data_IF_782398327758
#
_entry.id   IF_782398327758
#
_cell.length_a   1.000
_cell.length_b   1.000
_cell.length_c   1.000
_cell.angle_alpha   90.00
_cell.angle_beta   90.00
_cell.angle_gamma   90.00
#
_symmetry.space_group_name_H-M   'P 1'
#
loop_
_entity.id
_entity.type
_entity.pdbx_description
1 polymer ?
#
# COMPACT_ATOMS: atom_id res chain seq x y z
N UNK A 1 35.96 14.01 -18.80
CA UNK A 1 34.51 13.25 -18.47
C UNK A 1 35.13 11.99 -17.66
N UNK A 2 34.93 11.67 -16.63
CA UNK A 2 34.93 10.88 -15.44
C UNK A 2 34.54 9.15 -16.26
N UNK A 3 35.39 8.63 -16.19
CA UNK A 3 35.44 7.08 -16.83
C UNK A 3 34.88 6.01 -15.54
N UNK A 4 34.56 5.46 -15.97
CA UNK A 4 33.61 4.03 -15.27
C UNK A 4 34.90 3.22 -15.04
N UNK A 5 35.73 3.36 -13.88
CA UNK A 5 36.42 2.19 -13.69
C UNK A 5 36.40 1.17 -12.81
N UNK A 6 37.35 0.18 -12.65
CA UNK A 6 36.93 -1.03 -12.17
C UNK A 6 36.98 -1.06 -10.70
N UNK A 7 37.79 -0.03 -9.87
CA UNK A 7 37.27 0.36 -8.31
C UNK A 7 36.23 0.74 -7.99
N UNK A 8 35.31 1.82 -8.94
CA UNK A 8 33.98 2.35 -9.06
C UNK A 8 33.01 1.32 -8.89
N UNK A 9 33.02 0.21 -9.85
CA UNK A 9 32.24 -0.33 -10.14
C UNK A 9 31.97 -1.60 -9.13
N UNK A 10 33.73 -2.51 -9.07
CA UNK A 10 32.82 -3.08 -7.80
C UNK A 10 33.09 -2.38 -6.52
N UNK A 11 32.96 -1.40 -5.89
CA UNK A 11 32.44 -0.56 -4.76
C UNK A 11 30.45 -0.18 -5.39
N UNK A 12 30.28 0.22 -6.44
CA UNK A 12 29.05 0.36 -6.75
C UNK A 12 28.29 -1.17 -6.81
N UNK A 13 28.73 -2.34 -6.75
CA UNK A 13 28.08 -3.66 -6.87
C UNK A 13 28.16 -3.82 -5.24
N UNK A 14 29.19 -3.78 -4.41
CA UNK A 14 29.25 -3.83 -3.13
C UNK A 14 28.14 -3.46 -2.38
N UNK A 15 27.90 -2.00 -2.45
CA UNK A 15 26.99 -0.68 -1.68
C UNK A 15 25.15 -1.57 -2.09
N UNK A 16 25.68 -1.86 -3.46
CA UNK A 16 23.91 -2.40 -3.86
C UNK A 16 23.61 -3.44 -2.84
N UNK A 17 24.86 -4.55 -2.62
CA UNK A 17 24.88 -5.65 -1.89
C UNK A 17 24.37 -5.50 -0.53
N UNK A 18 25.16 -4.48 -0.16
CA UNK A 18 24.90 -4.26 1.47
C UNK A 18 23.25 -3.33 1.81
N UNK A 19 22.57 -2.71 0.21
CA UNK A 19 21.66 -1.87 0.23
C UNK A 19 20.72 -2.67 0.18
N UNK A 20 20.66 -4.20 -0.21
CA UNK A 20 20.33 -4.93 -0.32
C UNK A 20 19.81 -5.96 0.92
N UNK A 21 20.78 -6.21 1.58
CA UNK A 21 20.77 -6.60 2.74
C UNK A 21 20.21 -6.40 4.01
N UNK A 22 20.25 -4.61 3.87
CA UNK A 22 19.65 -3.99 4.71
C UNK A 22 18.01 -3.36 4.49
N UNK A 23 17.92 -4.09 3.17
CA UNK A 23 16.22 -3.54 2.83
C UNK A 23 15.85 -4.82 3.18
N UNK A 24 16.02 -6.20 3.15
CA UNK A 24 15.50 -7.38 3.34
C UNK A 24 15.35 -7.45 4.81
N UNK A 25 16.59 -7.10 5.56
CA UNK A 25 16.55 -7.11 6.68
C UNK A 25 15.16 -6.13 7.59
N UNK A 26 15.16 -5.43 6.86
CA UNK A 26 14.39 -3.99 7.05
C UNK A 26 13.33 -4.45 7.10
N UNK A 27 12.70 -5.30 5.79
CA UNK A 27 11.24 -5.46 5.04
C UNK A 27 10.99 -6.70 6.25
N UNK A 28 11.53 -7.69 6.34
CA UNK A 28 11.25 -8.45 7.48
C UNK A 28 11.21 -8.09 9.38
N UNK A 29 11.67 -6.98 9.63
CA UNK A 29 11.09 -6.06 10.36
C UNK A 29 9.52 -5.51 10.53
N UNK A 30 9.58 -4.84 9.09
CA UNK A 30 8.55 -4.45 8.74
C UNK A 30 7.03 -5.21 8.89
N UNK A 31 7.44 -6.47 8.29
CA UNK A 31 6.50 -7.15 7.80
C UNK A 31 5.73 -8.13 8.96
N UNK A 32 7.08 -8.34 10.14
CA UNK A 32 6.60 -9.08 11.12
C UNK A 32 5.67 -10.45 11.34
N UNK A 33 4.37 -10.45 11.78
CA UNK A 33 3.43 -11.38 11.60
C UNK A 33 2.93 -11.63 10.74
N UNK A 34 2.68 -9.93 10.18
CA UNK A 34 1.41 -10.31 8.71
C UNK A 34 2.18 -10.67 7.38
N UNK A 35 3.59 -10.88 7.80
CA UNK A 35 4.33 -11.86 6.15
C UNK A 35 4.35 -12.86 6.64
N UNK A 36 4.17 -13.29 7.81
CA UNK A 36 4.00 -15.08 8.21
C UNK A 36 2.60 -15.05 7.90
N UNK A 37 1.54 -15.13 8.48
CA UNK A 37 -0.22 -15.44 8.62
C UNK A 37 -0.60 -14.08 7.78
N UNK A 38 -2.01 -14.77 7.42
CA UNK A 38 -3.42 -14.14 6.70
C UNK A 38 -4.04 -14.02 7.78
N UNK A 39 -4.84 -13.01 8.29
CA UNK A 39 -5.97 -12.99 9.42
C UNK A 39 -7.10 -13.08 8.46
N UNK A 40 -7.93 -13.84 8.59
CA UNK A 40 -9.38 -14.56 8.58
C UNK A 40 -9.93 -13.88 9.42
N UNK A 41 -11.17 -12.97 9.33
CA UNK A 41 -11.89 -12.52 10.18
C UNK A 41 -12.75 -12.54 9.76
N UNK A 42 -14.21 -12.74 10.09
CA UNK A 42 -15.77 -12.67 9.29
C UNK A 42 -15.98 -11.64 10.28
N UNK A 43 -17.03 -10.54 9.41
CA UNK A 43 -17.08 -9.58 9.42
C UNK A 43 -18.10 -9.56 10.73
N UNK A 44 -18.21 -8.65 11.36
CA UNK A 44 -19.64 -9.16 12.16
C UNK A 44 -21.05 -8.17 11.43
N UNK A 45 -21.86 -8.91 12.31
CA UNK A 45 -23.15 -8.69 11.33
C UNK A 45 -24.59 -7.68 11.90
N UNK A 46 -24.62 -6.47 11.52
CA UNK A 46 -25.01 -5.64 11.69
C UNK A 46 -26.30 -5.05 12.37
N UNK A 47 -26.78 -6.06 13.07
CA UNK A 47 -27.95 -6.07 13.70
C UNK A 47 -27.94 -6.08 15.03
N UNK A 48 -27.33 -4.84 16.18
CA UNK A 48 -27.11 -4.97 16.96
C UNK A 48 -28.09 -5.02 18.36
N UNK A 49 -28.55 -5.57 19.15
CA UNK A 49 -29.03 -5.47 20.56
C UNK A 49 -27.91 -5.60 21.73
N UNK A 50 -27.74 -4.61 22.43
CA UNK A 50 -26.54 -4.72 23.77
C UNK A 50 -27.51 -5.17 24.84
N UNK A 51 -26.12 -6.52 25.62
CA UNK A 51 -26.70 -7.40 26.32
C UNK A 51 -26.56 -6.83 27.80
N UNK A 52 -26.24 -5.98 28.11
CA UNK A 52 -25.65 -4.90 29.50
C UNK A 52 -24.43 -5.58 29.51
N UNK A 53 -23.92 -4.61 31.11
CA UNK A 53 -22.42 -4.76 31.20
C UNK A 53 -21.94 -5.80 31.05
N UNK A 54 -20.76 -6.56 31.31
CA UNK A 54 -20.13 -7.31 31.70
C UNK A 54 -19.30 -6.93 32.87
N UNK A 55 -19.88 -8.02 33.89
CA UNK A 55 -18.88 -7.99 35.14
C UNK A 55 -18.26 -8.99 35.65
N UNK A 56 -17.54 -9.45 36.70
CA UNK A 56 -16.84 -10.03 37.41
C UNK A 56 -18.34 -11.53 37.54
N UNK A 57 -19.82 -11.46 38.02
CA UNK A 57 -20.97 -12.29 37.84
C UNK A 57 -21.38 -12.26 36.78
N UNK A 58 -21.25 -11.98 35.19
CA UNK A 58 -21.71 -12.23 34.42
C UNK A 58 -20.46 -12.68 33.46
N UNK A 59 -20.67 -14.37 32.82
CA UNK A 59 -20.43 -15.36 32.03
C UNK A 59 -20.84 -15.13 30.44
N UNK A 60 -20.51 -14.94 29.55
CA UNK A 60 -21.06 -15.05 28.08
C UNK A 60 -20.14 -16.14 27.45
N UNK A 61 -21.00 -17.18 26.96
CA UNK A 61 -20.40 -18.49 26.49
C UNK A 61 -20.84 -18.26 25.02
N UNK A 62 -20.41 -18.49 24.04
CA UNK A 62 -20.46 -18.44 22.52
C UNK A 62 -19.48 -19.85 21.78
N UNK A 63 -20.42 -21.02 21.22
CA UNK A 63 -19.68 -21.72 20.72
C UNK A 63 -19.30 -21.13 18.93
N UNK A 64 -17.94 -21.55 18.95
CA UNK A 64 -17.64 -20.87 17.55
C UNK A 64 -16.93 -21.86 16.67
N UNK A 65 -17.19 -22.56 15.37
CA UNK A 65 -16.19 -23.40 14.89
C UNK A 65 -15.03 -22.51 14.03
N UNK A 66 -14.22 -23.29 13.91
CA UNK A 66 -12.97 -22.31 13.76
C UNK A 66 -12.40 -23.01 12.37
N UNK A 67 -12.21 -21.63 11.53
CA UNK A 67 -12.77 -22.13 10.06
C UNK A 67 -10.97 -22.51 9.34
N UNK A 68 -10.18 -21.73 10.17
CA UNK A 68 -8.36 -22.23 9.88
C UNK A 68 -7.65 -22.70 11.04
N UNK A 69 -6.54 -23.08 10.81
CA UNK A 69 -6.10 -24.44 12.32
C UNK A 69 -5.35 -23.18 12.87
N UNK A 70 -4.87 -21.87 13.03
CA UNK A 70 -4.38 -21.16 14.52
C UNK A 70 -5.77 -20.15 14.45
N UNK A 71 -5.74 -19.98 15.59
CA UNK A 71 -6.51 -18.97 16.28
C UNK A 71 -5.43 -17.76 17.18
N UNK A 72 -5.63 -16.67 17.03
CA UNK A 72 -4.63 -15.73 17.32
C UNK A 72 -5.37 -15.06 18.72
N UNK A 73 -6.67 -14.86 18.42
CA UNK A 73 -7.62 -13.97 19.01
C UNK A 73 -8.98 -14.07 18.99
N UNK A 74 -9.90 -12.36 19.66
CA UNK A 74 -11.04 -12.70 18.69
C UNK A 74 -11.05 -11.15 18.48
N UNK A 75 -12.21 -10.67 17.88
CA UNK A 75 -12.52 -9.36 17.16
C UNK A 75 -13.92 -9.40 17.82
N UNK A 76 -14.20 -8.44 18.99
CA UNK A 76 -15.39 -8.27 19.60
C UNK A 76 -16.14 -6.90 19.33
N UNK A 77 -17.46 -6.80 19.46
CA UNK A 77 -17.78 -5.27 19.24
C UNK A 77 -18.24 -4.56 20.55
N UNK A 78 -18.08 -3.47 21.17
CA UNK A 78 -18.71 -3.31 22.63
C UNK A 78 -19.13 -2.08 22.37
N UNK A 79 -19.92 -1.71 23.37
CA UNK A 79 -20.41 -0.66 23.84
C UNK A 79 -20.46 0.13 24.68
N UNK A 80 -19.75 1.29 24.98
CA UNK A 80 -19.66 2.10 26.37
C UNK A 80 -20.51 2.99 26.54
N UNK A 81 -21.50 3.56 25.81
CA UNK A 81 -22.46 4.78 26.03
C UNK A 81 -21.56 5.69 26.10
N UNK A 82 -20.68 6.20 25.68
CA UNK A 82 -20.00 7.62 26.10
C UNK A 82 -19.75 7.62 27.48
N UNK A 83 -19.78 6.48 28.54
CA UNK A 83 -19.47 6.41 29.62
C UNK A 83 -17.77 6.08 30.49
N UNK A 84 -17.00 6.35 31.22
CA UNK A 84 -15.90 5.90 31.78
C UNK A 84 -15.89 4.74 32.20
N UNK A 85 -15.44 3.67 31.27
CA UNK A 85 -15.33 2.47 31.82
C UNK A 85 -14.09 2.05 32.50
N UNK A 86 -14.02 1.05 33.59
CA UNK A 86 -12.78 0.61 34.24
C UNK A 86 -13.13 -0.98 35.34
N UNK A 87 -11.95 -1.53 34.54
CA UNK A 87 -11.58 -3.03 34.62
C UNK A 87 -11.07 -3.45 33.32
N UNK A 88 -11.04 -4.44 33.28
CA UNK A 88 -10.44 -5.50 32.28
C UNK A 88 -11.34 -6.27 31.78
N UNK A 89 -11.66 -6.49 30.78
CA UNK A 89 -12.31 -8.04 29.96
C UNK A 89 -11.01 -8.80 29.85
N UNK A 90 -11.64 -10.03 29.89
CA UNK A 90 -11.39 -11.60 30.05
C UNK A 90 -11.70 -12.14 29.17
N UNK A 91 -10.89 -12.24 28.00
CA UNK A 91 -11.58 -13.40 26.94
C UNK A 91 -10.65 -14.41 26.81
N UNK A 92 -11.35 -15.76 26.74
CA UNK A 92 -11.03 -17.34 27.52
C UNK A 92 -11.50 -17.94 26.16
N UNK A 93 -10.94 -18.35 25.29
CA UNK A 93 -11.00 -19.58 24.16
C UNK A 93 -10.97 -21.00 25.10
N UNK A 94 -12.21 -21.83 25.39
CA UNK A 94 -11.89 -22.94 25.46
C UNK A 94 -12.29 -24.18 24.66
N UNK A 95 -12.15 -25.56 24.71
CA UNK A 95 -12.53 -26.62 23.67
C UNK A 95 -13.80 -27.03 24.55
N UNK A 96 -14.65 -27.38 23.06
CA UNK A 96 -16.24 -27.26 23.30
C UNK A 96 -16.38 -28.49 24.53
N UNK A 97 -15.53 -29.74 24.06
CA UNK A 97 -16.14 -30.84 24.59
C UNK A 97 -15.06 -31.05 25.69
N UNK A 98 -13.85 -30.65 26.07
CA UNK A 98 -13.37 -31.14 27.19
C UNK A 98 -14.08 -29.78 28.61
N UNK A 99 -14.20 -28.70 28.06
CA UNK A 99 -14.34 -26.90 28.78
C UNK A 99 -12.96 -26.63 29.36
N UNK A 100 -11.62 -27.10 28.59
CA UNK A 100 -10.44 -26.60 29.43
C UNK A 100 -10.09 -25.59 28.77
N UNK A 101 -9.46 -24.51 29.36
CA UNK A 101 -9.27 -22.90 28.77
C UNK A 101 -7.49 -23.53 27.84
N UNK A 102 -7.76 -23.26 26.49
CA UNK A 102 -6.64 -23.23 25.70
C UNK A 102 -5.93 -21.80 25.49
N UNK A 103 -6.49 -20.99 26.00
CA UNK A 103 -6.08 -19.74 25.68
C UNK A 103 -6.71 -18.28 26.33
N UNK A 104 -6.42 -17.33 27.30
CA UNK A 104 -7.26 -16.48 27.71
C UNK A 104 -6.37 -14.92 27.44
N UNK A 105 -6.64 -14.09 27.50
CA UNK A 105 -5.63 -12.29 27.15
C UNK A 105 -7.02 -11.62 27.80
N UNK A 106 -6.14 -10.61 28.68
CA UNK A 106 -6.49 -9.43 29.66
C UNK A 106 -6.74 -8.18 28.72
N UNK A 107 -7.71 -7.65 28.54
CA UNK A 107 -7.89 -6.21 27.89
C UNK A 107 -8.31 -5.08 29.00
N UNK A 108 -7.79 -3.72 28.96
CA UNK A 108 -8.28 -2.91 29.60
C UNK A 108 -9.19 -2.37 28.97
N UNK A 109 -10.71 -1.83 29.28
CA UNK A 109 -11.74 -1.07 28.62
C UNK A 109 -11.82 0.12 28.92
N UNK A 110 -10.80 0.61 29.44
CA UNK A 110 -10.30 1.93 29.85
C UNK A 110 -10.54 3.05 28.43
N UNK A 111 -9.87 2.44 27.58
CA UNK A 111 -9.59 2.77 26.17
C UNK A 111 -10.37 2.09 25.14
N UNK A 112 -11.47 1.96 25.93
CA UNK A 112 -12.67 1.47 24.23
C UNK A 112 -13.35 2.63 24.47
N UNK A 113 -13.50 2.53 22.71
CA UNK A 113 -14.76 3.61 22.18
C UNK A 113 -15.92 3.31 22.23
N UNK A 114 -16.94 4.13 22.30
CA UNK A 114 -18.32 3.86 21.70
C UNK A 114 -18.35 3.17 20.59
N UNK A 115 -19.36 1.75 20.48
CA UNK A 115 -19.45 1.17 18.93
C UNK A 115 -18.88 1.01 18.22
N UNK A 116 -17.25 0.88 19.15
CA UNK A 116 -15.92 0.28 18.28
C UNK A 116 -15.93 -1.23 18.32
N UNK A 117 -15.11 -1.97 17.24
CA UNK A 117 -14.57 -3.10 17.37
C UNK A 117 -13.19 -3.22 18.18
N UNK A 118 -12.71 -4.22 18.45
CA UNK A 118 -11.78 -4.59 19.39
C UNK A 118 -11.20 -5.89 18.82
N UNK A 119 -10.05 -6.09 18.50
CA UNK A 119 -9.36 -7.40 18.66
C UNK A 119 -8.70 -7.56 19.66
N UNK A 120 -8.78 -8.89 20.11
CA UNK A 120 -8.03 -8.96 21.91
C UNK A 120 -7.62 -10.73 20.88
N UNK A 121 -6.22 -10.43 21.25
CA UNK A 121 -4.95 -10.81 21.02
C UNK A 121 -5.04 -12.24 22.11
N UNK A 122 -4.92 -13.20 22.47
CA UNK A 122 -4.39 -13.92 22.82
C UNK A 122 -3.06 -14.40 23.34
N UNK A 123 -2.53 -14.76 24.96
CA UNK A 123 -1.45 -14.44 24.98
C UNK A 123 -0.36 -15.70 24.57
N UNK A 124 -0.93 -16.60 23.74
CA UNK A 124 -0.67 -17.83 23.15
C UNK A 124 -1.41 -18.41 22.09
N UNK A 125 -1.23 -18.35 20.46
CA UNK A 125 -1.87 -18.84 19.90
C UNK A 125 -2.18 -20.25 19.94
N UNK A 126 -3.34 -20.51 19.66
CA UNK A 126 -4.33 -22.09 19.53
C UNK A 126 -4.32 -22.73 18.23
N UNK A 127 -3.26 -23.76 18.15
CA UNK A 127 -2.83 -24.61 16.68
C UNK A 127 -3.95 -26.02 16.86
N UNK A 128 -4.11 -26.71 15.37
CA UNK A 128 -4.97 -27.77 15.48
C UNK A 128 -6.40 -27.43 15.89
N UNK A 129 -7.13 -26.42 15.87
CA UNK A 129 -8.44 -26.08 16.12
C UNK A 129 -9.45 -26.22 14.58
N UNK A 130 -8.53 -26.47 12.86
CA UNK A 130 -9.16 -26.22 11.93
C UNK A 130 -10.48 -27.40 12.18
N UNK A 131 -11.84 -26.58 11.97
CA UNK A 131 -12.91 -27.45 11.50
C UNK A 131 -13.80 -27.74 13.11
N UNK A 132 -12.84 -27.55 14.51
CA UNK A 132 -13.69 -27.95 15.56
C UNK A 132 -14.18 -26.53 15.92
N UNK A 133 -14.86 -27.10 17.08
CA UNK A 133 -15.86 -26.21 17.97
C UNK A 133 -15.04 -25.81 19.27
N UNK A 134 -15.01 -24.33 19.61
CA UNK A 134 -14.38 -23.68 20.41
C UNK A 134 -15.63 -22.85 21.38
N UNK A 135 -15.23 -22.46 22.52
CA UNK A 135 -16.15 -21.89 23.59
C UNK A 135 -15.55 -20.71 23.58
N UNK A 136 -15.99 -19.20 23.17
CA UNK A 136 -15.32 -17.93 23.34
C UNK A 136 -16.05 -17.42 24.73
N UNK A 137 -15.88 -17.53 25.64
CA UNK A 137 -15.98 -16.86 27.27
C UNK A 137 -15.69 -15.59 27.20
N UNK A 138 -16.08 -14.50 27.38
CA UNK A 138 -16.32 -13.00 27.89
C UNK A 138 -16.32 -12.85 29.70
N UNK A 139 -15.48 -12.67 29.89
CA UNK A 139 -16.07 -12.02 31.80
C UNK A 139 -15.30 -10.50 31.76
N UNK A 140 -15.69 -10.26 32.95
CA UNK A 140 -14.50 -9.19 33.29
C UNK A 140 -14.42 -9.04 34.48
N UNK A 141 -13.42 -8.17 34.84
CA UNK A 141 -12.71 -8.02 36.88
C UNK A 141 -13.44 -7.03 37.06
N UNK A 142 -14.55 -6.29 36.83
CA UNK A 142 -15.55 -5.02 37.41
C UNK A 142 -16.40 -5.59 38.33
N UNK A 143 -16.66 -5.04 39.28
CA UNK A 143 -18.03 -5.18 40.51
C UNK A 143 -18.94 -3.85 40.03
N UNK A 144 -18.91 -3.35 39.52
CA UNK A 144 -19.13 -2.28 39.46
C UNK A 144 -20.25 -1.97 37.87
N UNK A 145 -21.40 -2.19 38.23
CA UNK A 145 -22.39 -2.43 36.60
C UNK A 145 -22.23 -1.31 35.86
N UNK A 146 -22.36 0.24 36.18
CA UNK A 146 -22.23 1.20 35.85
C UNK A 146 -21.29 1.61 35.23
N UNK A 147 -19.72 1.27 35.08
CA UNK A 147 -18.68 1.37 34.78
C UNK A 147 -18.04 0.11 33.94
N UNK A 148 -19.06 -1.02 33.24
CA UNK A 148 -18.89 -2.42 32.81
C UNK A 148 -19.31 -1.97 31.50
N UNK A 149 -18.36 -2.32 30.38
CA UNK A 149 -18.50 -2.10 29.07
C UNK A 149 -19.56 -3.70 28.63
N UNK A 150 -20.11 -2.75 27.54
CA UNK A 150 -21.57 -4.13 27.13
C UNK A 150 -21.00 -4.59 26.13
N UNK A 151 -21.31 -5.90 25.78
CA UNK A 151 -21.07 -6.69 24.42
C UNK A 151 -22.66 -6.49 23.38
N UNK A 152 -22.21 -6.67 22.44
CA UNK A 152 -23.86 -6.65 21.24
C UNK A 152 -24.10 -8.18 21.66
N UNK A 153 -25.16 -8.70 20.57
CA UNK A 153 -25.96 -9.94 20.49
C UNK A 153 -26.50 -8.98 18.84
N UNK A 154 -26.34 -10.45 18.27
CA UNK A 154 -27.55 -10.50 17.19
C UNK A 154 -28.43 -11.43 17.12
N UNK A 155 -29.75 -11.31 16.87
CA UNK A 155 -31.28 -11.87 16.75
C UNK A 155 -31.17 -12.28 15.59
N UNK A 156 -30.40 -11.64 14.12
CA UNK A 156 -31.01 -12.12 12.97
C UNK A 156 -29.95 -13.46 12.30
N UNK A 157 -30.44 -14.20 11.79
CA UNK A 157 -29.68 -15.34 11.41
C UNK A 157 -29.07 -15.64 12.11
N UNK A 158 -29.23 -16.98 13.56
CA UNK A 158 -28.46 -16.86 14.64
C UNK A 158 -28.28 -18.79 14.20
N UNK A 159 -27.06 -18.92 13.56
CA UNK A 159 -27.09 -20.54 13.62
C UNK A 159 -26.12 -20.84 14.51
N UNK A 160 -25.43 -20.43 15.48
CA UNK A 160 -25.15 -20.03 16.65
C UNK A 160 -26.07 -20.01 18.00
N UNK A 161 -25.72 -19.91 19.19
CA UNK A 161 -26.68 -19.63 20.20
C UNK A 161 -25.22 -18.93 21.12
N UNK A 162 -25.50 -17.93 21.77
CA UNK A 162 -25.05 -17.42 22.72
C UNK A 162 -25.48 -17.70 24.42
N UNK A 163 -24.98 -17.90 25.12
CA UNK A 163 -25.55 -18.29 26.60
C UNK A 163 -24.78 -16.74 27.90
N UNK A 164 -26.04 -16.53 28.48
CA UNK A 164 -25.46 -15.70 29.63
C UNK A 164 -25.30 -16.27 30.85
N UNK A 165 -24.20 -16.75 32.00
CA UNK A 165 -24.56 -17.08 33.37
C UNK A 165 -24.84 -18.74 32.51
N UNK A 166 -24.60 -19.61 31.80
CA UNK A 166 -25.17 -20.73 31.52
C UNK A 166 -26.76 -21.04 30.80
N UNK A 167 -27.62 -20.11 30.91
CA UNK A 167 -28.93 -19.79 30.32
C UNK A 167 -28.64 -19.50 28.67
N UNK A 168 -29.53 -20.12 27.59
CA UNK A 168 -29.34 -20.13 26.31
C UNK A 168 -29.32 -18.61 25.95
N UNK A 169 -29.59 -17.94 25.13
CA UNK A 169 -29.92 -16.51 24.86
C UNK A 169 -30.55 -16.85 23.36
N UNK A 170 -31.50 -16.14 22.77
CA UNK A 170 -32.11 -16.04 21.52
C UNK A 170 -30.72 -15.19 20.48
N UNK A 171 -30.12 -15.48 19.69
CA UNK A 171 -29.11 -14.87 19.46
C UNK A 171 -27.53 -15.38 19.46
N UNK A 172 -26.48 -14.44 18.43
CA UNK A 172 -25.13 -14.97 18.48
C UNK A 172 -24.62 -13.11 18.86
N UNK A 173 -23.51 -13.31 19.83
CA UNK A 173 -22.56 -12.89 20.75
C UNK A 173 -21.94 -11.99 19.17
N UNK A 174 -21.80 -10.28 18.69
CA UNK A 174 -21.27 -10.18 17.62
C UNK A 174 -19.46 -10.15 18.10
N UNK A 175 -19.29 -11.36 17.58
CA UNK A 175 -17.43 -11.72 18.12
C UNK A 175 -17.40 -12.08 16.86
N UNK A 176 -16.08 -12.55 16.39
CA UNK A 176 -15.38 -13.38 15.16
C UNK A 176 -14.36 -13.66 15.98
N UNK A 177 -14.25 -14.99 15.28
CA UNK A 177 -12.40 -15.66 15.49
C UNK A 177 -11.51 -15.13 14.62
N UNK A 178 -10.52 -14.46 15.33
CA UNK A 178 -9.03 -14.36 14.88
C UNK A 178 -8.45 -15.31 13.83
N UNK A 179 -9.14 -15.92 13.14
CA UNK A 179 -8.23 -17.04 12.27
C UNK A 179 -6.90 -16.78 11.28
N UNK A 180 -5.43 -17.20 11.86
CA UNK A 180 -4.65 -17.39 10.84
C UNK A 180 -4.36 -18.36 10.26
N UNK A 181 -3.51 -18.13 9.19
CA UNK A 181 -3.28 -19.15 7.86
C UNK A 181 -1.85 -18.76 7.31
N UNK A 182 -0.88 -19.80 7.69
CA UNK A 182 0.37 -19.78 7.21
C UNK A 182 0.51 -19.00 5.78
N UNK A 183 1.33 -18.15 5.84
CA UNK A 183 1.75 -17.89 4.31
C UNK A 183 3.30 -18.63 3.87
N UNK A 184 3.02 -19.19 2.89
CA UNK A 184 4.34 -19.72 2.25
C UNK A 184 5.78 -18.78 2.08
N UNK A 185 5.49 -17.98 1.53
CA UNK A 185 6.61 -17.11 1.47
C UNK A 185 6.79 -16.18 3.06
N UNK A 186 5.84 -16.20 3.56
CA UNK A 186 6.95 -15.52 5.17
C UNK A 186 7.59 -16.93 5.50
N UNK A 187 7.30 -17.70 6.24
CA UNK A 187 7.43 -18.60 6.92
C UNK A 187 9.22 -19.32 5.86
N UNK A 188 9.72 -19.06 4.70
CA UNK A 188 10.56 -19.14 3.81
C UNK A 188 11.25 -17.95 3.73
N UNK A 189 10.65 -16.72 4.22
CA UNK A 189 11.48 -15.49 3.73
C UNK A 189 13.07 -15.42 3.39
N UNK A 190 14.08 -16.02 4.53
CA UNK A 190 14.74 -15.75 4.55
C UNK A 190 15.54 -16.82 3.47
N UNK A 191 15.07 -18.02 2.81
CA UNK A 191 15.54 -18.18 1.98
C UNK A 191 15.52 -17.90 0.75
N UNK A 192 14.29 -17.12 0.45
CA UNK A 192 13.91 -16.24 -0.39
C UNK A 192 14.77 -15.28 -0.83
N UNK A 193 15.40 -14.69 0.28
CA UNK A 193 16.21 -13.09 0.45
C UNK A 193 17.48 -13.62 0.29
N UNK A 194 17.79 -14.79 0.97
CA UNK A 194 19.71 -15.72 0.70
C UNK A 194 19.13 -15.70 -1.45
N UNK A 195 18.42 -16.31 -1.89
CA UNK A 195 18.34 -16.94 -2.92
C UNK A 195 18.43 -15.40 -4.15
N UNK A 196 17.44 -14.29 -3.61
CA UNK A 196 17.82 -13.24 -4.26
C UNK A 196 19.12 -12.80 -4.26
N UNK A 197 19.80 -12.53 -3.00
CA UNK A 197 21.59 -12.40 -3.19
C UNK A 197 22.28 -12.60 -3.29
N UNK A 198 21.64 -14.26 -3.64
CA UNK A 198 23.02 -15.33 -4.66
C UNK A 198 22.37 -14.40 -5.97
N UNK A 199 21.35 -14.49 -6.50
CA UNK A 199 21.29 -13.87 -8.12
C UNK A 199 22.05 -12.43 -7.93
N UNK A 200 21.44 -11.47 -7.62
CA UNK A 200 22.45 -10.04 -7.51
C UNK A 200 23.86 -10.74 -7.33
N UNK A 201 24.38 -11.22 -6.74
CA UNK A 201 26.09 -11.57 -6.52
C UNK A 201 26.49 -11.80 -8.03
N UNK A 202 25.71 -13.48 -8.48
CA UNK A 202 26.19 -14.47 -10.00
C UNK A 202 25.83 -13.34 -10.82
N UNK A 203 24.82 -12.13 -10.61
CA UNK A 203 24.75 -11.06 -12.16
C UNK A 203 26.03 -10.42 -11.62
N UNK A 204 26.04 -9.49 -10.67
CA UNK A 204 27.20 -8.81 -10.32
C UNK A 204 28.45 -9.45 -10.83
N UNK A 205 28.99 -10.90 -10.59
CA UNK A 205 30.03 -11.53 -10.69
C UNK A 205 30.51 -11.33 -12.09
N UNK A 206 29.00 -11.76 -12.86
CA UNK A 206 28.76 -11.73 -14.18
C UNK A 206 29.56 -10.79 -15.07
N UNK A 207 28.67 -9.59 -14.67
CA UNK A 207 28.84 -7.84 -14.71
C UNK A 207 30.36 -7.43 -15.21
N UNK A 208 31.12 -7.88 -13.37
CA UNK A 208 32.59 -7.54 -13.68
C UNK A 208 33.49 -8.31 -14.36
N UNK A 209 32.86 -9.67 -14.26
CA UNK A 209 33.58 -10.82 -15.12
C UNK A 209 33.36 -10.18 -17.05
N UNK A 210 31.94 -9.99 -17.64
CA UNK A 210 32.35 -8.89 -18.76
C UNK A 210 32.96 -7.98 -18.93
N UNK A 211 32.98 -7.06 -17.67
CA UNK A 211 33.61 -6.01 -17.59
C UNK A 211 34.92 -6.25 -17.93
N UNK A 212 36.09 -6.85 -17.17
CA UNK A 212 37.33 -7.29 -17.45
C UNK A 212 37.64 -7.73 -18.48
N UNK A 213 37.02 -8.85 -19.41
CA UNK A 213 36.82 -9.31 -21.16
C UNK A 213 36.63 -8.23 -21.81
N UNK A 214 36.76 -6.70 -21.32
CA UNK A 214 36.59 -5.74 -22.45
C UNK A 214 34.99 -5.69 -23.15
N UNK A 215 34.06 -6.45 -22.83
CA UNK A 215 32.63 -6.57 -23.44
C UNK A 215 31.62 -6.02 -22.53
N UNK A 216 30.74 -5.21 -23.50
CA UNK A 216 29.40 -4.52 -22.49
C UNK A 216 28.33 -5.36 -22.08
N UNK A 217 28.32 -4.86 -20.73
CA UNK A 217 26.76 -5.31 -20.18
C UNK A 217 25.78 -4.56 -19.96
N UNK A 218 24.85 -4.50 -19.65
CA UNK A 218 23.57 -3.66 -19.52
C UNK A 218 23.76 -2.59 -18.61
N UNK A 219 24.09 -3.15 -17.35
CA UNK A 219 24.17 -2.16 -16.40
C UNK A 219 25.70 -1.59 -16.82
N UNK A 220 27.00 -1.94 -16.94
CA UNK A 220 27.74 -0.56 -17.71
C UNK A 220 27.67 -0.11 -18.70
N UNK A 221 26.89 -0.13 -19.50
CA UNK A 221 26.25 0.49 -20.48
C UNK A 221 25.21 1.77 -19.43
N UNK A 222 24.30 1.78 -18.95
CA UNK A 222 23.54 2.28 -17.87
C UNK A 222 24.55 2.87 -17.00
N UNK A 223 25.19 2.66 -16.37
CA UNK A 223 25.94 3.47 -15.40
C UNK A 223 26.61 4.08 -16.05
N UNK A 224 27.51 3.53 -17.04
CA UNK A 224 28.23 4.51 -17.76
C UNK A 224 27.86 5.83 -18.55
N UNK A 225 26.52 5.82 -18.65
CA UNK A 225 25.78 6.60 -19.20
C UNK A 225 25.10 7.26 -18.20
N UNK A 226 24.69 7.02 -17.13
CA UNK A 226 24.44 7.62 -15.94
C UNK A 226 25.51 8.80 -15.39
N UNK A 227 26.45 8.14 -15.25
CA UNK A 227 27.76 9.09 -15.18
C UNK A 227 28.16 10.72 -15.62
N UNK A 228 28.02 9.82 -17.38
CA UNK A 228 28.30 10.87 -18.01
C UNK A 228 27.41 12.13 -18.38
N UNK A 229 25.90 11.70 -17.74
CA UNK A 229 24.74 12.98 -18.41
C UNK A 229 24.16 13.27 -16.54
N UNK A 230 24.85 12.73 -15.50
CA UNK A 230 24.32 13.00 -14.50
C UNK A 230 23.76 14.45 -14.49
N UNK A 231 24.80 15.03 -14.79
CA UNK A 231 25.20 16.75 -14.53
C UNK A 231 24.15 17.36 -15.70
N UNK A 232 23.89 16.82 -16.31
CA UNK A 232 22.61 17.67 -18.24
C UNK A 232 21.68 17.07 -17.00
N UNK A 233 21.06 15.82 -16.43
CA UNK A 233 19.69 15.58 -16.06
C UNK A 233 19.34 16.58 -14.68
N UNK A 234 20.41 16.55 -13.79
CA UNK A 234 20.16 17.67 -13.09
C UNK A 234 20.54 19.10 -13.49
N UNK A 235 20.81 19.28 -14.21
CA UNK A 235 20.91 20.84 -14.86
C UNK A 235 19.01 20.94 -15.20
N UNK A 236 18.71 19.70 -16.41
CA UNK A 236 17.26 19.87 -16.56
C UNK A 236 16.28 19.57 -15.96
N UNK A 237 16.24 19.20 -14.99
CA UNK A 237 15.54 19.01 -13.49
C UNK A 237 15.32 20.19 -13.32
N UNK A 238 16.45 20.60 -12.83
CA UNK A 238 16.26 22.34 -12.12
C UNK A 238 15.56 22.80 -12.50
N UNK A 239 16.59 23.25 -14.04
CA UNK A 239 15.38 24.00 -15.09
C UNK A 239 14.14 24.10 -14.97
N UNK A 240 13.33 22.45 -15.25
CA UNK A 240 12.10 22.37 -15.39
C UNK A 240 11.34 22.84 -14.10
N UNK A 241 12.00 22.54 -12.46
CA UNK A 241 11.41 23.19 -11.68
C UNK A 241 11.24 24.34 -11.20
N UNK A 242 12.07 24.90 -11.65
CA UNK A 242 12.18 26.42 -11.93
C UNK A 242 11.46 27.02 -12.59
N UNK A 243 11.27 26.50 -13.61
CA UNK A 243 10.85 27.16 -14.66
C UNK A 243 8.91 27.52 -14.66
N UNK A 244 8.47 25.93 -13.94
CA UNK A 244 7.15 25.66 -13.27
C UNK A 244 6.79 26.90 -12.27
N UNK A 245 7.41 27.29 -11.86
CA UNK A 245 6.88 28.19 -10.18
C UNK A 245 8.04 29.60 -10.64
N UNK A 246 8.86 29.73 -11.88
CA UNK A 246 9.16 31.23 -12.54
C UNK A 246 8.04 32.03 -12.29
N UNK A 247 8.14 33.46 -12.11
CA UNK A 247 6.81 34.09 -11.82
C UNK A 247 5.75 33.53 -11.02
N UNK A 248 5.27 33.47 -10.27
CA UNK A 248 4.32 32.63 -9.72
C UNK A 248 4.54 33.66 -8.08
N UNK A 249 3.15 34.17 -7.97
CA UNK A 249 3.15 34.66 -6.53
C UNK A 249 3.61 34.16 -5.03
N UNK A 250 3.03 33.14 -5.37
CA UNK A 250 2.86 31.79 -4.47
C UNK A 250 4.02 30.89 -4.51
N UNK A 251 4.45 30.84 -5.65
CA UNK A 251 5.87 29.70 -6.23
C UNK A 251 5.94 28.60 -6.10
N UNK A 252 6.42 28.03 -4.94
CA UNK A 252 6.64 26.31 -4.43
C UNK A 252 5.56 26.09 -3.72
N UNK A 253 4.66 26.92 -3.01
CA UNK A 253 3.97 26.49 -2.36
C UNK A 253 2.56 26.13 -3.13
N UNK A 254 2.70 26.58 -4.39
CA UNK A 254 1.13 25.74 -4.99
C UNK A 254 1.27 24.12 -5.22
N UNK A 255 2.83 23.59 -4.89
CA UNK A 255 2.79 22.54 -5.17
C UNK A 255 2.58 21.85 -3.52
N UNK A 256 2.31 22.29 -2.63
CA UNK A 256 1.67 22.25 -1.26
C UNK A 256 -0.02 22.37 -1.43
N UNK A 257 -0.15 23.75 -1.92
CA UNK A 257 -1.78 23.96 -2.07
C UNK A 257 -3.06 23.50 -2.46
N UNK A 258 -2.01 22.85 -4.05
CA UNK A 258 -3.07 22.29 -5.30
C UNK A 258 -3.60 21.12 -4.29
N UNK A 259 -2.46 19.97 -3.77
CA UNK A 259 -3.25 18.59 -3.30
C UNK A 259 -4.43 19.51 -2.13
N UNK A 260 -3.88 19.90 -1.25
CA UNK A 260 -4.66 20.44 -0.41
C UNK A 260 -6.34 20.78 -0.86
N UNK A 261 -6.30 21.97 -1.74
CA UNK A 261 -7.75 22.48 -2.21
C UNK A 261 -8.21 21.43 -2.84
N UNK A 262 -7.70 20.43 -3.44
CA UNK A 262 -8.49 19.37 -4.34
C UNK A 262 -8.85 18.55 -3.27
N UNK A 263 -8.56 18.15 -2.50
CA UNK A 263 -8.83 17.36 -1.09
C UNK A 263 -10.00 18.15 -0.49
N UNK A 264 -9.66 19.20 -0.24
CA UNK A 264 -11.03 20.52 0.30
C UNK A 264 -12.08 19.88 -0.72
N UNK A 265 -12.29 20.25 -1.96
CA UNK A 265 -13.36 20.20 -3.02
C UNK A 265 -13.71 18.83 -3.14
N UNK A 266 -13.00 17.54 -2.89
CA UNK A 266 -13.02 16.30 -3.14
C UNK A 266 -14.06 15.66 -2.14
N UNK A 267 -13.05 16.22 -0.76
CA UNK A 267 -14.01 15.78 0.48
C UNK A 267 -15.41 16.90 0.66
N UNK A 268 -15.79 17.27 0.48
CA UNK A 268 -17.06 18.50 0.70
C UNK A 268 -17.62 17.66 -0.42
N UNK A 269 -17.44 17.11 -1.89
CA UNK A 269 -18.42 16.85 -3.01
C UNK A 269 -18.51 15.28 -2.46
N UNK A 270 -17.67 14.57 -1.84
CA UNK A 270 -17.89 13.08 -1.90
C UNK A 270 -17.96 12.42 -0.33
N UNK A 271 -17.64 13.20 0.53
CA UNK A 271 -17.96 13.01 2.02
C UNK A 271 -19.15 12.61 2.73
N UNK A 272 -20.26 13.84 1.43
CA UNK A 272 -21.76 13.34 1.89
C UNK A 272 -22.00 12.28 1.46
N UNK A 273 -21.78 11.94 0.55
CA UNK A 273 -22.38 10.19 -0.59
C UNK A 273 -21.40 9.39 -0.10
N UNK A 274 -19.98 9.34 0.61
CA UNK A 274 -19.62 7.79 0.64
C UNK A 274 -19.14 7.50 2.06
N UNK A 275 -19.28 8.77 2.88
CA UNK A 275 -18.99 8.51 4.76
C UNK A 275 -19.19 7.28 5.31
N UNK A 276 -20.00 6.57 4.83
CA UNK A 276 -20.65 5.53 6.08
C UNK A 276 -19.78 4.69 5.76
N UNK A 277 -19.22 4.19 4.32
CA UNK A 277 -18.12 3.10 3.60
C UNK A 277 -16.80 3.25 4.09
N UNK A 278 -16.41 4.14 4.00
CA UNK A 278 -14.65 4.06 4.00
C UNK A 278 -14.66 5.01 5.25
N UNK A 279 -13.23 4.25 6.02
CA UNK A 279 -12.54 4.63 6.95
C UNK A 279 -11.78 5.50 6.60
N UNK A 280 -11.70 6.86 7.47
CA UNK A 280 -11.30 8.06 7.37
C UNK A 280 -11.09 8.18 5.73
N UNK A 281 -12.08 8.62 5.17
CA UNK A 281 -12.26 9.10 3.38
C UNK A 281 -11.25 10.44 3.35
N UNK A 282 -10.72 11.02 4.31
CA UNK A 282 -9.64 12.08 3.90
C UNK A 282 -8.28 11.57 3.43
N UNK A 283 -7.77 10.57 3.70
CA UNK A 283 -6.75 9.64 3.75
C UNK A 283 -6.41 8.62 2.35
N UNK A 284 -7.87 7.99 2.71
CA UNK A 284 -8.44 7.68 1.49
C UNK A 284 -8.22 8.16 -0.13
N UNK A 285 -9.17 9.21 -0.01
CA UNK A 285 -9.27 9.96 -0.74
C UNK A 285 -7.74 10.98 -1.61
N UNK A 286 -7.18 11.18 -0.67
CA UNK A 286 -5.80 12.19 -0.78
C UNK A 286 -4.31 11.06 -1.27
N UNK A 287 -4.70 10.09 -0.74
CA UNK A 287 -3.82 9.04 -1.22
C UNK A 287 -3.78 8.46 -2.65
N UNK A 288 -5.15 8.37 -2.74
CA UNK A 288 -5.23 7.26 -4.71
C UNK A 288 -5.44 9.04 -5.43
N UNK A 289 -5.31 10.67 -4.87
CA UNK A 289 -5.28 11.51 -5.80
C UNK A 289 -4.05 11.87 -6.48
N UNK A 290 -3.15 12.08 -4.90
CA UNK A 290 -1.81 11.47 -5.26
C UNK A 290 -1.32 11.08 -5.88
N UNK A 291 -1.20 9.74 -5.62
CA UNK A 291 -0.30 9.19 -6.63
C UNK A 291 -0.94 8.67 -8.05
N UNK A 292 -2.18 8.69 -8.29
CA UNK A 292 -2.65 8.63 -9.84
C UNK A 292 -2.27 10.34 -10.45
N UNK A 293 -2.74 11.88 -9.85
CA UNK A 293 -1.95 12.81 -10.16
C UNK A 293 -0.57 12.51 -10.36
N UNK A 294 0.54 11.96 -9.45
CA UNK A 294 1.78 11.82 -10.33
C UNK A 294 1.52 10.80 -11.42
N UNK A 295 1.09 10.03 -11.77
CA UNK A 295 0.87 9.37 -12.83
C UNK A 295 0.81 10.00 -13.80
N UNK A 296 -0.47 10.76 -14.02
CA UNK A 296 -0.91 11.67 -15.01
C UNK A 296 -0.12 12.63 -15.64
N UNK A 297 0.37 12.88 -14.51
CA UNK A 297 0.90 14.59 -14.51
C UNK A 297 2.62 14.04 -14.99
N UNK A 298 3.57 12.92 -14.68
CA UNK A 298 4.34 12.36 -14.90
C UNK A 298 4.40 12.09 -16.84
N UNK A 299 3.31 11.02 -16.91
CA UNK A 299 3.38 10.66 -18.23
C UNK A 299 2.43 11.84 -19.24
N UNK A 300 2.17 12.91 -18.83
CA UNK A 300 1.77 13.91 -19.94
C UNK A 300 2.80 14.76 -20.10
N UNK A 301 3.91 14.86 -18.63
CA UNK A 301 5.37 15.86 -19.23
C UNK A 301 6.05 14.65 -20.20
N UNK A 302 5.96 13.50 -19.69
CA UNK A 302 7.03 12.99 -20.54
C UNK A 302 6.47 12.88 -21.96
N UNK A 303 5.33 12.72 -22.24
CA UNK A 303 4.63 12.70 -23.47
C UNK A 303 5.37 13.45 -24.62
N UNK A 304 4.92 15.24 -23.95
CA UNK A 304 5.58 16.07 -24.83
C UNK A 304 7.14 16.39 -24.92
N UNK A 305 7.80 15.97 -24.12
CA UNK A 305 9.20 15.98 -23.60
C UNK A 305 10.09 16.08 -24.76
N UNK A 306 10.16 15.28 -26.03
CA UNK A 306 10.90 15.39 -27.01
C UNK A 306 10.38 16.73 -27.97
N UNK A 307 9.51 16.86 -28.30
CA UNK A 307 8.67 17.91 -29.09
C UNK A 307 8.95 19.16 -28.22
N UNK A 308 9.19 19.35 -26.92
CA UNK A 308 9.24 20.73 -26.25
C UNK A 308 10.83 21.00 -26.50
N UNK A 309 11.89 20.03 -26.73
CA UNK A 309 13.11 20.24 -26.47
C UNK A 309 13.83 20.16 -27.69
N UNK A 310 13.09 19.89 -28.85
CA UNK A 310 13.78 19.61 -30.93
C UNK A 310 14.52 20.93 -30.77
N UNK A 311 14.36 22.32 -30.53
CA UNK A 311 15.68 22.96 -31.14
C UNK A 311 16.91 22.57 -30.40
N UNK A 312 17.23 21.82 -29.38
CA UNK A 312 18.14 21.54 -28.48
C UNK A 312 18.60 19.84 -29.07
N UNK A 313 17.34 18.88 -29.24
CA UNK A 313 18.13 17.97 -29.89
C UNK A 313 18.75 18.12 -31.77
N UNK A 314 17.74 19.06 -32.19
CA UNK A 314 18.46 19.77 -33.83
C UNK A 314 20.20 20.26 -33.50
N UNK A 315 20.07 20.55 -32.71
CA UNK A 315 21.46 21.80 -32.57
C UNK A 315 22.72 20.78 -31.78
N UNK A 316 22.35 19.74 -31.06
CA UNK A 316 23.20 19.07 -29.88
C UNK A 316 23.10 17.78 -29.85
N UNK A 317 24.03 17.04 -30.17
CA UNK A 317 24.44 15.27 -30.34
C UNK A 317 23.69 15.04 -28.89
N UNK A 318 22.48 14.61 -28.04
CA UNK A 318 22.77 14.26 -26.85
C UNK A 318 21.71 12.81 -27.06
N UNK A 319 21.84 11.55 -26.27
CA UNK A 319 20.92 10.49 -26.00
C UNK A 319 19.79 10.99 -25.86
N UNK A 320 18.40 10.93 -26.47
CA UNK A 320 16.76 11.64 -27.02
C UNK A 320 16.27 10.59 -25.28
N UNK A 321 16.59 9.84 -24.53
CA UNK A 321 16.03 9.38 -23.66
C UNK A 321 16.25 9.87 -22.27
N UNK A 322 17.55 10.99 -22.21
CA UNK A 322 17.60 12.20 -21.07
C UNK A 322 16.29 12.86 -21.13
N UNK A 323 15.52 13.33 -22.04
CA UNK A 323 14.34 14.33 -21.38
C UNK A 323 13.37 13.86 -21.15
N UNK A 324 12.44 12.24 -21.65
CA UNK A 324 11.51 11.80 -20.87
C UNK A 324 11.95 11.56 -19.23
N UNK A 325 13.25 11.08 -19.05
CA UNK A 325 13.66 10.56 -18.01
C UNK A 325 13.84 12.21 -17.45
N UNK A 326 14.37 12.85 -17.17
CA UNK A 326 14.70 14.73 -17.26
C UNK A 326 13.29 15.34 -16.33
N UNK A 327 12.04 14.69 -17.00
CA UNK A 327 10.84 15.31 -16.84
C UNK A 327 9.99 14.81 -15.90
N UNK A 328 10.24 13.07 -15.96
CA UNK A 328 9.19 12.30 -15.06
C UNK A 328 10.25 12.95 -13.13
N UNK A 329 11.39 12.78 -13.53
CA UNK A 329 12.57 12.72 -12.41
C UNK A 329 11.66 14.17 -11.54
N UNK A 330 11.62 15.33 -12.46
CA UNK A 330 11.39 16.75 -12.62
C UNK A 330 9.43 16.81 -11.53
N UNK A 331 8.95 15.82 -12.28
CA UNK A 331 7.93 15.81 -11.66
C UNK A 331 7.73 14.87 -10.09
N UNK A 332 8.57 14.42 -10.08
CA UNK A 332 8.68 13.05 -8.47
C UNK A 332 9.11 14.15 -7.56
N UNK A 333 9.73 15.00 -7.92
CA UNK A 333 9.83 16.29 -6.84
C UNK A 333 8.42 16.67 -6.49
N UNK A 334 7.75 17.12 -6.80
CA UNK A 334 6.16 17.14 -6.48
C UNK A 334 5.53 16.13 -5.90
N UNK A 335 5.62 14.94 -6.47
CA UNK A 335 5.08 14.38 -5.41
C UNK A 335 5.65 13.80 -4.00
N UNK A 336 6.99 14.06 -4.18
CA UNK A 336 7.51 14.14 -2.57
C UNK A 336 7.26 15.37 -1.60
N UNK A 337 6.75 16.83 -2.36
CA UNK A 337 6.05 17.37 -2.10
C UNK A 337 4.42 17.40 -1.26
N UNK A 338 4.28 16.40 -2.60
CA UNK A 338 2.49 16.12 -1.88
C UNK A 338 2.43 15.28 -0.96
N UNK A 339 3.53 14.34 -0.70
CA UNK A 339 3.81 13.38 0.54
C UNK A 339 3.20 14.50 1.95
N UNK A 340 3.79 15.88 1.84
CA UNK A 340 3.53 16.36 3.11
C UNK A 340 2.25 16.78 3.47
N UNK A 341 1.67 17.15 2.96
CA UNK A 341 -0.46 17.64 3.47
C UNK A 341 -0.66 16.15 3.72
N UNK A 342 -0.26 14.77 2.77
CA UNK A 342 -0.69 13.50 2.97
C UNK A 342 -0.52 13.18 5.02
N UNK A 343 0.75 13.37 4.87
CA UNK A 343 1.48 13.04 6.39
C UNK A 343 0.49 14.33 6.96
N UNK A 344 0.55 15.39 6.94
CA UNK A 344 -0.41 16.00 7.43
C UNK A 344 -1.99 16.03 7.91
N UNK A 345 -2.67 15.18 6.82
CA UNK A 345 -3.77 14.47 6.91
C UNK A 345 -3.85 13.68 7.90
N UNK A 346 -2.79 12.61 7.66
CA UNK A 346 -2.95 11.17 8.78
C UNK A 346 -2.92 11.42 10.41
N UNK A 347 -1.67 12.78 10.52
CA UNK A 347 -1.74 13.09 11.89
C UNK A 347 -2.95 13.98 12.67
N UNK A 348 -3.76 14.59 11.34
CA UNK A 348 -4.58 15.26 12.25
C UNK A 348 -6.27 14.52 12.10
N UNK A 349 -6.28 13.54 11.26
CA UNK A 349 -6.98 12.43 11.54
C UNK A 349 -6.95 11.68 12.55
N UNK A 350 -5.73 10.96 13.34
CA UNK A 350 -5.61 10.86 13.99
C UNK A 350 -5.12 9.08 13.99
N UNK A 351 -4.48 8.96 12.75
CA UNK A 351 -4.01 7.43 12.41
C UNK A 351 -3.02 7.33 12.56
N UNK A 352 -2.70 5.87 12.71
CA UNK A 352 -1.33 5.60 13.39
C UNK A 352 0.01 5.65 12.66
N UNK A 353 0.78 6.22 12.57
CA UNK A 353 2.16 5.59 12.13
C UNK A 353 3.03 4.78 12.84
N UNK A 354 2.47 3.46 11.78
CA UNK A 354 3.13 1.96 11.73
C UNK A 354 4.82 2.32 11.44
N UNK A 355 5.74 1.56 11.60
CA UNK A 355 6.37 0.92 10.83
C UNK A 355 6.08 0.60 8.97
N UNK A 356 5.29 0.19 8.51
CA UNK A 356 4.72 0.17 7.16
C UNK A 356 5.15 1.04 6.44
N UNK A 357 5.18 2.46 6.96
CA UNK A 357 5.28 3.70 6.72
C UNK A 357 6.93 3.28 5.16
N UNK A 358 7.46 2.52 5.90
CA UNK A 358 8.92 2.35 5.39
C UNK A 358 8.47 1.63 4.20
N UNK A 359 7.72 1.01 3.62
CA UNK A 359 7.07 0.43 2.45
C UNK A 359 6.58 1.29 1.51
N UNK A 360 6.64 2.69 1.92
CA UNK A 360 6.47 3.43 0.83
C UNK A 360 7.03 3.42 -0.10
N UNK A 361 8.20 4.19 -0.06
CA UNK A 361 9.20 4.51 -0.84
C UNK A 361 9.60 3.42 -2.14
N UNK A 362 9.00 1.98 -1.82
CA UNK A 362 9.10 0.82 -2.90
C UNK A 362 7.70 1.10 -3.59
N UNK A 363 6.60 1.49 -3.39
CA UNK A 363 5.58 1.41 -4.27
C UNK A 363 5.87 3.04 -5.01
N UNK A 364 6.39 3.85 -4.17
CA UNK A 364 6.80 4.99 -5.42
C UNK A 364 8.05 5.11 -5.78
N UNK A 365 8.80 4.19 -6.00
CA UNK A 365 9.45 3.39 -7.13
C UNK A 365 9.33 3.01 -8.44
N UNK A 366 8.67 2.07 -8.00
CA UNK A 366 7.68 0.93 -8.97
C UNK A 366 7.00 1.89 -9.80
N UNK A 367 5.90 2.83 -8.98
CA UNK A 367 5.24 4.28 -10.16
C UNK A 367 5.96 4.81 -10.69
N UNK A 368 7.14 5.14 -10.26
CA UNK A 368 8.09 6.36 -11.11
C UNK A 368 8.52 5.10 -12.44
N UNK A 369 8.92 3.98 -11.82
CA UNK A 369 9.01 3.22 -13.34
C UNK A 369 8.28 3.32 -14.49
N UNK A 370 7.06 2.73 -13.82
CA UNK A 370 5.88 2.29 -14.82
C UNK A 370 5.58 4.04 -15.67
N UNK A 371 5.64 4.91 -14.70
CA UNK A 371 5.71 6.37 -15.68
C UNK A 371 6.89 6.56 -16.60
N UNK A 372 8.14 6.18 -16.37
CA UNK A 372 9.25 6.02 -16.67
C UNK A 372 8.97 5.55 -18.30
N UNK A 373 8.57 3.93 -18.07
CA UNK A 373 7.90 2.99 -19.72
C UNK A 373 7.28 3.77 -20.56
N UNK A 374 5.86 4.26 -19.82
CA UNK A 374 4.49 4.69 -19.82
C UNK A 374 5.23 6.10 -21.10
N UNK A 375 6.18 7.15 -20.24
CA UNK A 375 6.53 8.16 -21.20
C UNK A 375 7.68 7.55 -22.12
N UNK A 376 8.32 7.29 -22.15
CA UNK A 376 9.14 6.52 -23.67
C UNK A 376 8.04 6.37 -24.51
N UNK A 377 7.04 5.57 -23.95
CA UNK A 377 6.31 4.73 -25.22
C UNK A 377 5.52 5.95 -26.16
N UNK A 378 4.84 6.79 -25.09
CA UNK A 378 3.51 8.02 -25.71
C UNK A 378 4.55 9.15 -25.99
N UNK A 379 5.87 9.02 -25.71
CA UNK A 379 6.97 10.80 -26.19
C UNK A 379 7.12 9.74 -27.84
N UNK A 380 7.23 8.77 -27.98
CA UNK A 380 7.69 8.26 -29.16
C UNK A 380 6.63 8.48 -30.05
N UNK A 381 5.60 8.14 -29.80
CA UNK A 381 4.05 7.99 -30.55
C UNK A 381 4.25 9.54 -31.10
N UNK A 382 3.89 10.39 -30.29
CA UNK A 382 4.02 11.89 -30.01
C UNK A 382 4.40 12.57 -31.07
N UNK A 383 5.79 12.03 -31.34
CA UNK A 383 6.39 12.74 -32.58
C UNK A 383 6.59 12.61 -33.86
N UNK A 384 5.50 11.49 -34.09
CA UNK A 384 5.29 10.50 -35.14
C UNK A 384 3.20 11.09 -35.37
N UNK A 385 2.41 11.38 -34.43
CA UNK A 385 1.43 12.00 -34.13
C UNK A 385 1.03 12.31 -32.97
N UNK A 386 0.80 13.96 -33.60
CA UNK A 386 0.09 14.86 -32.66
C UNK A 386 -0.97 15.08 -31.93
N UNK A 387 -1.63 14.03 -32.10
CA UNK A 387 -2.57 13.91 -31.97
C UNK A 387 -2.85 12.95 -30.53
N UNK A 388 -1.89 11.98 -30.10
CA UNK A 388 -1.73 11.37 -29.24
C UNK A 388 -1.93 12.35 -28.36
N UNK A 389 -1.88 13.52 -27.73
CA UNK A 389 -1.58 14.59 -26.54
C UNK A 389 -3.06 14.63 -26.54
N UNK A 390 -4.24 14.42 -27.55
CA UNK A 390 -5.80 14.86 -27.23
C UNK A 390 -6.04 13.53 -27.16
N UNK A 391 -5.55 12.24 -27.60
CA UNK A 391 -5.72 10.81 -26.90
C UNK A 391 -5.70 10.48 -25.73
N UNK A 392 -4.33 11.40 -25.08
CA UNK A 392 -3.99 10.64 -23.74
C UNK A 392 -4.64 11.46 -22.95
N UNK A 393 -5.68 12.92 -22.90
CA UNK A 393 -6.07 13.52 -22.01
C UNK A 393 -7.31 13.10 -22.00
N UNK A 394 -8.29 12.01 -22.46
CA UNK A 394 -9.54 11.38 -23.20
C UNK A 394 -8.62 10.14 -22.37
N UNK A 395 -7.81 9.20 -22.53
CA UNK A 395 -7.70 8.10 -21.85
C UNK A 395 -7.11 7.95 -20.23
N UNK A 396 -6.60 9.63 -20.01
CA UNK A 396 -6.14 9.66 -18.69
C UNK A 396 -7.39 9.92 -17.71
N UNK A 397 -8.43 10.54 -18.29
CA UNK A 397 -9.65 10.75 -17.56
C UNK A 397 -10.52 9.79 -17.62
N UNK A 398 -10.63 8.45 -18.54
CA UNK A 398 -11.73 7.65 -18.37
C UNK A 398 -10.93 6.50 -17.08
N UNK A 399 -9.30 6.49 -17.46
CA UNK A 399 -8.56 6.01 -16.07
C UNK A 399 -8.75 6.19 -15.03
N UNK A 400 -9.13 7.59 -14.73
CA UNK A 400 -9.21 8.07 -13.30
C UNK A 400 -10.86 7.57 -12.49
N UNK A 401 -11.54 7.38 -13.39
CA UNK A 401 -13.25 6.85 -13.39
C UNK A 401 -12.57 5.45 -13.06
N UNK A 402 -12.54 4.65 -13.79
CA UNK A 402 -11.78 2.93 -13.94
C UNK A 402 -11.10 3.03 -12.68
N UNK A 403 -10.21 3.81 -11.96
CA UNK A 403 -9.76 3.72 -10.72
C UNK A 403 -10.02 3.97 -9.74
N UNK A 404 -10.17 3.28 -8.22
CA UNK A 404 -11.31 4.15 -7.12
C UNK A 404 -10.40 4.20 -6.41
N UNK A 405 -10.26 5.83 -6.95
CA UNK A 405 -10.19 7.05 -6.28
C UNK A 405 -10.71 7.60 -5.27
N UNK A 406 -12.03 8.02 -5.72
CA UNK A 406 -12.84 9.03 -4.50
C UNK A 406 -13.94 7.72 -3.90
N UNK A 407 -13.93 6.59 -4.53
CA UNK A 407 -15.24 5.31 -3.95
C UNK A 407 -14.50 4.09 -3.73
N UNK A 408 -15.23 3.49 -2.76
CA UNK A 408 -15.12 1.98 -2.15
C UNK A 408 -14.44 1.15 -3.49
N UNK A 409 -13.97 0.00 -3.28
CA UNK A 409 -13.80 -0.97 -4.59
C UNK A 409 -14.92 -2.04 -4.32
N UNK A 410 -16.02 -2.05 -3.39
CA UNK A 410 -16.81 -2.63 -2.97
C UNK A 410 -18.08 -2.25 -3.86
N UNK A 411 -18.15 -1.07 -4.57
CA UNK A 411 -19.63 -0.44 -5.24
C UNK A 411 -19.16 -1.12 -6.55
N UNK A 412 -18.33 -1.57 -7.12
CA UNK A 412 -18.49 -2.28 -7.99
C UNK A 412 -18.88 -3.66 -8.36
N UNK A 413 -19.72 -3.61 -9.19
CA UNK A 413 -20.29 -5.04 -9.48
C UNK A 413 -19.24 -6.53 -9.98
N UNK A 414 -19.96 -7.37 -9.30
CA UNK A 414 -18.57 -8.08 -9.59
C UNK A 414 -18.47 -8.56 -11.17
N UNK A 415 -19.35 -8.33 -12.20
CA UNK A 415 -19.03 -8.49 -13.46
C UNK A 415 -18.24 -7.18 -13.99
N UNK A 416 -17.83 -6.62 -13.47
CA UNK A 416 -16.55 -5.33 -13.81
C UNK A 416 -15.62 -5.59 -12.86
N UNK A 417 -15.52 -7.02 -11.87
CA UNK A 417 -14.28 -6.73 -11.23
C UNK A 417 -12.77 -7.07 -12.27
N UNK A 418 -13.13 -7.70 -13.01
CA UNK A 418 -11.96 -7.25 -14.27
C UNK A 418 -11.06 -6.40 -14.29
N UNK A 419 -11.54 -4.99 -14.63
CA UNK A 419 -11.51 -3.87 -14.97
C UNK A 419 -10.63 -3.66 -13.65
N UNK A 420 -10.64 -3.75 -12.70
CA UNK A 420 -9.81 -3.45 -11.51
C UNK A 420 -8.40 -4.37 -11.23
N UNK A 421 -8.64 -5.22 -11.90
CA UNK A 421 -7.46 -6.55 -12.21
C UNK A 421 -6.48 -6.58 -13.00
N UNK A 422 -7.40 -5.66 -13.99
CA UNK A 422 -6.62 -5.29 -15.34
C UNK A 422 -5.46 -4.47 -15.32
N UNK A 423 -6.04 -3.31 -14.42
CA UNK A 423 -5.55 -1.92 -13.72
C UNK A 423 -4.54 -1.75 -13.07
N UNK A 424 -3.19 -1.42 -13.78
CA UNK A 424 -2.10 -1.26 -13.09
C UNK A 424 -1.85 -0.32 -11.69
N UNK A 425 -2.60 0.72 -11.94
CA UNK A 425 -2.68 2.08 -11.25
C UNK A 425 -3.74 1.32 -9.43
N UNK A 426 -4.44 0.48 -9.92
CA UNK A 426 -5.19 -0.08 -8.87
C UNK A 426 -4.50 -0.68 -7.95
N UNK A 427 -3.30 -1.99 -8.17
CA UNK A 427 -2.10 -2.74 -7.06
C UNK A 427 -1.30 -0.84 -6.77
N UNK A 428 -0.91 0.14 -7.17
CA UNK A 428 -0.45 1.07 -6.93
C UNK A 428 -0.57 1.68 -6.21
N UNK A 429 -2.02 1.90 -5.92
CA UNK A 429 -3.33 2.59 -5.17
C UNK A 429 -3.24 1.68 -3.97
N UNK A 430 -3.46 0.56 -3.82
CA UNK A 430 -4.31 -0.32 -3.32
C UNK A 430 -2.75 -0.88 -2.25
N UNK A 431 -1.61 -0.80 -2.78
CA UNK A 431 -0.55 -1.17 -2.19
C UNK A 431 0.17 0.27 -0.74
N UNK A 432 -0.30 1.59 -1.62
CA UNK A 432 0.27 2.74 -0.54
C UNK A 432 -0.98 2.98 0.30
N UNK A 433 -2.39 2.81 0.59
CA UNK A 433 -3.38 2.45 0.83
C UNK A 433 -3.58 1.63 2.25
N UNK A 434 -3.18 -0.14 2.40
CA UNK A 434 -2.81 -1.07 2.99
C UNK A 434 -1.53 -0.34 3.70
N UNK A 435 -0.71 0.36 3.47
CA UNK A 435 0.35 0.94 4.49
C UNK A 435 0.16 2.28 5.32
N UNK A 436 -0.71 3.00 4.20
CA UNK A 436 -1.04 4.28 5.57
C UNK A 436 -2.13 4.02 5.95
N UNK A 437 -3.61 2.76 5.34
CA UNK A 437 -4.56 2.61 6.41
C UNK A 437 -4.46 2.06 7.23
N UNK A 438 -4.37 0.80 7.11
CA UNK A 438 -3.98 -0.93 7.69
C UNK A 438 -2.98 -0.68 8.78
N UNK A 439 -1.93 0.00 8.20
CA UNK A 439 -0.53 0.15 8.89
C UNK A 439 0.13 -0.94 8.74
N UNK A 440 -0.46 -2.24 7.72
CA UNK A 440 0.10 -3.38 7.99
C UNK A 440 0.89 -3.32 6.31
N UNK A 441 1.69 -4.45 6.25
CA UNK A 441 2.61 -5.01 4.95
C UNK A 441 1.75 -5.21 3.71
N UNK A 442 1.34 -5.22 3.04
CA UNK A 442 0.55 -5.81 1.78
C UNK A 442 1.27 -7.14 1.65
N UNK A 443 -0.06 -7.83 0.83
CA UNK A 443 0.21 -9.45 0.83
C UNK A 443 1.42 -9.52 -0.22
N UNK A 444 2.04 -10.63 -0.31
CA UNK A 444 3.62 -10.84 -1.11
C UNK A 444 2.89 -10.49 -2.99
N UNK A 445 1.81 -10.89 -3.60
CA UNK A 445 1.07 -10.81 -4.40
C UNK A 445 1.13 -9.19 -5.03
N UNK A 446 0.52 -8.33 -4.35
CA UNK A 446 1.07 -6.86 -4.37
C UNK A 446 1.95 -6.39 -4.58
N UNK A 447 3.01 -6.85 -4.17
CA UNK A 447 4.84 -6.48 -4.43
C UNK A 447 4.85 -7.46 -6.47
N UNK A 448 4.45 -8.01 -6.47
CA UNK A 448 4.77 -8.94 -7.77
C UNK A 448 3.96 -8.44 -8.46
N UNK A 449 2.59 -8.25 -8.43
CA UNK A 449 1.83 -7.23 -9.31
C UNK A 449 2.87 -5.69 -10.07
N UNK A 450 2.90 -5.03 -8.46
CA UNK A 450 3.57 -3.81 -8.91
C UNK A 450 5.14 -3.70 -9.60
N UNK A 451 5.36 -4.56 -9.37
CA UNK A 451 6.89 -4.93 -10.15
C UNK A 451 6.86 -5.40 -11.38
N UNK A 452 6.04 -6.67 -11.34
CA UNK A 452 5.53 -6.77 -13.27
C UNK A 452 5.27 -5.61 -13.98
N UNK A 453 3.91 -5.16 -13.51
CA UNK A 453 3.30 -3.90 -14.41
C UNK A 453 4.39 -2.53 -14.48
N UNK A 454 5.53 -2.41 -13.52
CA UNK A 454 6.27 -1.27 -14.08
C UNK A 454 7.52 -1.89 -14.46
N UNK A 455 8.10 -2.90 -14.65
CA UNK A 455 8.79 -3.47 -15.66
C UNK A 455 8.26 -3.45 -16.95
N UNK A 456 6.95 -4.05 -17.12
CA UNK A 456 6.71 -4.58 -18.29
C UNK A 456 6.23 -3.36 -19.33
N UNK A 457 6.01 -2.32 -18.13
CA UNK A 457 5.85 -0.89 -19.00
C UNK A 457 6.93 -0.39 -19.29
N UNK A 458 8.36 -0.56 -18.41
CA UNK A 458 9.47 -0.29 -18.95
C UNK A 458 10.19 -1.02 -19.94
N UNK A 459 9.80 -1.86 -20.00
CA UNK A 459 10.41 -3.01 -21.20
C UNK A 459 9.64 -2.78 -22.72
N UNK A 460 8.61 -2.65 -23.00
CA UNK A 460 7.61 -2.20 -24.00
C UNK A 460 7.90 -0.88 -24.15
N UNK A 461 8.00 0.08 -23.63
CA UNK A 461 8.43 1.67 -23.45
C UNK A 461 9.60 1.75 -24.05
N UNK A 462 10.92 1.16 -23.50
CA UNK A 462 12.43 1.11 -23.89
C UNK A 462 12.34 0.41 -25.19
N UNK A 463 11.94 -0.38 -25.29
CA UNK A 463 11.53 -1.05 -27.13
C UNK A 463 11.29 -0.05 -28.30
N UNK A 464 10.16 0.39 -27.83
CA UNK A 464 9.28 1.24 -28.82
C UNK A 464 10.30 2.77 -28.83
N UNK A 465 10.68 3.24 -27.72
CA UNK A 465 11.57 4.48 -27.80
C UNK A 465 13.09 3.93 -28.65
N UNK A 466 13.91 3.17 -28.80
CA UNK A 466 14.97 2.48 -28.89
C UNK A 466 14.80 2.61 -30.51
N UNK A 467 13.72 1.94 -30.68
CA UNK A 467 13.21 1.95 -32.28
C UNK A 467 12.90 2.44 -33.40
N UNK A 468 12.44 3.37 -32.39
CA UNK A 468 11.97 5.00 -33.25
C UNK A 468 13.21 5.87 -33.13
N UNK A 469 13.90 6.31 -32.32
CA UNK A 469 14.74 7.26 -31.86
C UNK A 469 15.54 8.22 -32.90
N UNK A 470 15.80 6.87 -34.09
CA UNK A 470 17.11 7.54 -34.75
C UNK A 470 16.07 7.94 -36.34
N UNK A 471 15.05 7.77 -35.81
CA UNK A 471 13.92 9.02 -36.93
C UNK A 471 13.38 10.25 -36.44
N UNK A 472 13.35 10.52 -35.31
CA UNK A 472 12.78 11.43 -34.20
C UNK A 472 13.32 13.33 -35.29
N UNK A 473 14.66 12.99 -35.73
CA UNK A 473 15.16 14.27 -36.18
C UNK A 473 14.34 14.78 -37.75
N UNK A 474 13.97 13.51 -38.12
CA UNK A 474 13.24 13.66 -39.65
C UNK A 474 11.75 14.29 -39.44
N UNK A 475 11.41 14.34 -38.27
CA UNK A 475 10.11 14.35 -37.57
C UNK A 475 9.56 16.09 -36.77
N UNK A 476 11.08 16.28 -36.61
CA UNK A 476 11.06 17.43 -35.26
C UNK A 476 11.18 18.29 -35.53
#
# INVERSE_FOLDING_TARGET
MEKLNKSKLFKGFYYAMIIYIVCAVLFFVVGDRQLKYKENIKELLNNEEAVGGVTDKVIFDQKITSDDDIVSGVQLLVATYSRKNDGNFIVSLLDSDSKKELASSKVSVKEFQDNATYKVLFDKDVTGLKDRQVIVRITADTKVETKAATIYLNKTMATEKASKNGKEMDGTLCISLINEKPIFFGQHYFLFALLGGLLIALYGFNVIRKFKAGKDSLVTMFVGTYIKYKFLIKQLVSRDFKTKYKRSVLGFFWSFLNPLFTMAIQYIVFSTIFRANIDNFPVYLLTGSILFTFFTESVGVGLTSIINNSSLITKVYMPKYIYPVSKVLSTAINLLISFAPLLLAVLVTGEKITKAYLLLPFVVICLLVFCLGMSFMLSAFMVFFRDTQFLWGIVSLLWMYATPLFYPESIIPSHFAFVLKVNPMYYFIKFARIVIMDGISPEPIQYVMCMLCSAVSLIIGMIVFKKSQDRFVLYL
#
